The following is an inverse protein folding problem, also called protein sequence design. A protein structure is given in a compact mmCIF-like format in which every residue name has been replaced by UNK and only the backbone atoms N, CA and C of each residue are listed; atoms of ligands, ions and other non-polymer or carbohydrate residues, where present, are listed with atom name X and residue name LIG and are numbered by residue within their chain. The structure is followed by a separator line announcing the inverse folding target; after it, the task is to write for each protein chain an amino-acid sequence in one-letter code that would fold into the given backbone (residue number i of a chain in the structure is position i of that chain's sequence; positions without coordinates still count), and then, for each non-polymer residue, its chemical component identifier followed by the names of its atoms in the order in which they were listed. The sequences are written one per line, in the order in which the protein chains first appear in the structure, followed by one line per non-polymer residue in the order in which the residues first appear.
data_IF_743018178212
#
_entry.id   IF_743018178212
#
_cell.length_a   1.000
_cell.length_b   1.000
_cell.length_c   1.000
_cell.angle_alpha   90.00
_cell.angle_beta   90.00
_cell.angle_gamma   90.00
#
_symmetry.space_group_name_H-M   'P 1'
#
loop_
_entity.id
_entity.type
_entity.pdbx_description
1 polymer ?
#
# COMPACT_ATOMS: atom_id res chain seq x y z
N UNK A 1 -5.87 12.41 6.54
CA UNK A 1 -4.89 11.54 5.90
C UNK A 1 -5.62 10.40 6.91
N UNK A 2 -5.51 10.14 8.08
CA UNK A 2 -6.19 9.07 9.41
C UNK A 2 -7.28 8.63 8.71
N UNK A 3 -8.54 9.60 8.40
CA UNK A 3 -9.97 9.75 7.72
C UNK A 3 -10.31 9.12 6.59
N UNK A 4 -9.02 9.23 5.78
CA UNK A 4 -8.63 8.81 4.25
C UNK A 4 -8.38 7.22 4.56
N UNK A 5 -7.33 6.75 5.52
CA UNK A 5 -7.16 5.05 5.41
C UNK A 5 -8.50 4.82 6.49
N UNK A 6 -9.17 5.41 7.34
CA UNK A 6 -10.57 4.73 7.63
C UNK A 6 -11.36 4.52 6.71
N UNK A 7 -11.58 5.69 5.33
CA UNK A 7 -12.42 5.30 4.53
C UNK A 7 -11.96 4.07 3.39
N UNK A 8 -10.50 3.55 3.76
CA UNK A 8 -10.29 2.88 3.09
C UNK A 8 -10.20 1.18 3.49
N UNK A 9 -10.37 1.54 4.98
CA UNK A 9 -10.43 0.00 5.55
C UNK A 9 -11.93 0.07 6.19
N UNK A 10 -12.98 0.81 6.02
CA UNK A 10 -14.49 0.66 6.08
C UNK A 10 -15.23 1.27 5.07
N UNK A 11 -14.82 0.82 3.55
CA UNK A 11 -15.49 1.70 2.50
C UNK A 11 -17.15 1.44 2.70
N UNK A 12 -17.70 0.62 3.24
CA UNK A 12 -19.12 0.20 3.52
C UNK A 12 -19.74 1.34 4.84
N UNK A 13 -19.10 1.85 5.28
CA UNK A 13 -19.45 3.20 6.21
C UNK A 13 -19.76 4.09 5.77
N UNK A 14 -19.58 4.34 4.24
CA UNK A 14 -19.63 5.74 3.17
C UNK A 14 -20.69 5.25 2.22
N UNK A 15 -20.96 6.99 1.91
CA UNK A 15 -22.37 6.53 0.96
C UNK A 15 -21.95 5.83 0.22
N UNK A 16 -22.86 5.41 -1.09
CA UNK A 16 -22.85 4.22 -2.11
C UNK A 16 -21.92 4.50 -2.89
N UNK A 17 -21.95 6.01 -3.85
CA UNK A 17 -21.22 6.63 -4.88
C UNK A 17 -19.55 6.17 -4.24
N UNK A 18 -19.29 7.06 -3.30
CA UNK A 18 -17.84 6.92 -2.53
C UNK A 18 -17.30 5.49 -2.09
N UNK A 19 -18.11 4.64 -1.57
CA UNK A 19 -18.05 3.34 -1.37
C UNK A 19 -17.48 2.31 -2.39
N UNK A 20 -18.47 2.72 -3.48
CA UNK A 20 -17.85 2.54 -5.20
C UNK A 20 -16.70 2.26 -5.48
N UNK A 21 -16.06 3.96 -5.37
CA UNK A 21 -15.03 4.38 -5.82
C UNK A 21 -13.99 3.77 -4.96
N UNK A 22 -13.91 3.43 -3.70
CA UNK A 22 -12.72 3.24 -2.98
C UNK A 22 -12.74 1.94 -3.32
N UNK A 23 -13.79 1.26 -3.12
CA UNK A 23 -13.44 -0.13 -3.78
C UNK A 23 -13.17 -0.85 -5.21
N UNK A 24 -13.25 0.38 -5.80
CA UNK A 24 -12.55 0.05 -6.76
C UNK A 24 -10.89 0.51 -7.12
N UNK A 25 -10.47 1.33 -5.78
CA UNK A 25 -8.97 1.39 -5.95
C UNK A 25 -8.49 0.08 -5.12
N UNK A 26 -8.83 -1.08 -5.00
CA UNK A 26 -8.52 -2.16 -4.19
C UNK A 26 -8.83 -3.32 -4.66
N UNK A 27 -8.71 -3.12 -6.42
CA UNK A 27 -8.69 -4.22 -7.38
C UNK A 27 -7.90 -4.30 -8.16
N UNK A 28 -6.60 -5.40 -7.79
CA UNK A 28 -5.44 -5.53 -8.79
C UNK A 28 -5.82 -5.80 -9.99
N UNK A 29 -5.04 -4.96 -11.19
CA UNK A 29 -5.17 -5.01 -12.51
C UNK A 29 -3.99 -6.15 -13.08
N UNK A 30 -3.25 -5.35 -12.68
CA UNK A 30 -1.86 -6.64 -13.27
C UNK A 30 -0.52 -6.79 -12.25
N UNK A 31 -0.01 -7.53 -12.44
CA UNK A 31 1.27 -8.27 -11.57
C UNK A 31 2.65 -7.65 -11.80
N UNK A 32 3.44 -7.28 -11.49
CA UNK A 32 4.78 -7.17 -11.48
C UNK A 32 5.47 -8.21 -10.52
N UNK A 33 6.04 -9.10 -10.17
CA UNK A 33 7.05 -10.11 -9.50
C UNK A 33 5.67 -9.95 -8.20
N UNK A 34 5.95 -9.28 -7.27
CA UNK A 34 5.06 -9.86 -5.77
C UNK A 34 4.14 -8.64 -5.68
N UNK A 35 4.12 -7.44 -6.58
CA UNK A 35 3.25 -6.46 -6.22
C UNK A 35 2.14 -6.47 -7.29
N UNK A 36 1.13 -6.04 -7.19
CA UNK A 36 -0.04 -6.04 -7.89
C UNK A 36 -0.25 -4.37 -8.42
N UNK A 37 -0.57 -4.23 -9.17
CA UNK A 37 -0.95 -2.92 -9.33
C UNK A 37 -2.51 -2.43 -9.43
N UNK A 38 -2.95 -1.73 -8.41
CA UNK A 38 -3.75 -1.53 -8.38
C UNK A 38 -4.53 0.26 -8.76
N UNK A 39 -5.35 0.31 -9.09
CA UNK A 39 -5.63 2.26 -9.09
C UNK A 39 -5.03 3.03 -8.08
N UNK A 40 -4.22 3.59 -8.56
CA UNK A 40 -3.13 4.34 -7.56
C UNK A 40 -2.66 3.71 -6.40
N UNK A 41 -2.89 2.95 -5.87
CA UNK A 41 -2.42 1.88 -4.55
C UNK A 41 -1.56 0.61 -5.20
N UNK A 42 -0.60 0.59 -4.52
CA UNK A 42 -0.21 -0.68 -4.66
C UNK A 42 -0.18 -1.84 -3.53
N UNK A 43 -0.79 -3.25 -4.02
CA UNK A 43 -1.23 -4.08 -3.52
C UNK A 43 -0.81 -5.32 -3.68
N UNK A 44 -0.39 -5.65 -2.66
CA UNK A 44 0.15 -7.41 -1.99
C UNK A 44 -0.59 -8.42 -0.86
N UNK A 45 -0.20 -9.70 -1.31
CA UNK A 45 -0.48 -10.81 -0.91
C UNK A 45 -0.42 -10.71 0.96
N UNK A 46 -1.25 -10.68 2.00
CA UNK A 46 -1.15 -10.38 3.23
C UNK A 46 -0.90 -11.85 4.31
N UNK A 47 0.02 -12.13 4.67
CA UNK A 47 1.48 -11.04 5.11
C UNK A 47 2.16 -10.94 3.98
N UNK A 48 2.83 -9.80 3.97
CA UNK A 48 3.48 -9.69 2.91
C UNK A 48 4.92 -9.69 3.54
N UNK A 49 6.29 -10.24 3.35
CA UNK A 49 7.36 -10.05 4.00
C UNK A 49 8.18 -8.49 3.93
N UNK A 50 8.93 -8.25 4.51
CA UNK A 50 9.36 -6.63 4.66
C UNK A 50 10.12 -6.82 3.53
N UNK A 51 11.06 -7.59 2.63
CA UNK A 51 11.46 -7.45 1.35
C UNK A 51 10.53 -7.84 0.71
N UNK A 52 9.42 -8.03 -0.12
CA UNK A 52 8.49 -7.72 -0.94
C UNK A 52 7.75 -6.09 -0.68
N UNK A 53 7.66 -5.98 0.28
CA UNK A 53 7.64 -4.09 0.51
C UNK A 53 8.27 -3.30 0.06
N UNK A 54 10.04 -3.65 -0.02
CA UNK A 54 11.15 -3.09 -0.26
C UNK A 54 11.08 -3.19 -1.58
N UNK A 55 11.10 -4.06 -2.15
CA UNK A 55 10.78 -4.71 -3.47
C UNK A 55 10.19 -3.67 -4.58
N UNK A 56 9.07 -2.86 -4.29
CA UNK A 56 8.15 -2.74 -4.73
C UNK A 56 8.37 -0.98 -4.60
N UNK A 57 9.07 -0.75 -4.11
CA UNK A 57 10.09 0.90 -3.89
C UNK A 57 11.62 0.82 -4.54
N UNK A 58 12.39 0.10 -5.21
CA UNK A 58 13.50 -0.21 -5.73
C UNK A 58 13.17 0.22 -6.79
N UNK A 59 14.94 0.46 -7.63
CA UNK A 59 15.05 1.30 -8.53
C UNK A 59 14.60 0.75 -9.66
N UNK A 60 14.62 -0.61 -9.89
CA UNK A 60 14.47 -1.62 -10.70
C UNK A 60 12.44 -1.21 -11.17
N UNK A 61 12.10 -1.27 -10.13
CA UNK A 61 10.14 -1.11 -9.97
C UNK A 61 10.16 0.12 -10.26
N UNK A 62 10.09 1.12 -9.53
CA UNK A 62 10.34 2.88 -9.74
C UNK A 62 10.81 3.44 -10.96
N UNK A 63 11.77 3.35 -11.60
CA UNK A 63 12.73 4.12 -12.64
C UNK A 63 12.71 3.23 -13.55
N UNK A 64 12.22 1.94 -14.07
CA UNK A 64 12.57 1.44 -15.13
C UNK A 64 11.04 0.61 -15.85
N UNK A 65 11.42 -0.02 -17.27
CA UNK A 65 10.27 -0.57 -17.21
C UNK A 65 10.26 -1.38 -17.09
N UNK A 66 9.22 -2.43 -16.60
CA UNK A 66 8.43 -3.74 -16.19
C UNK A 66 7.20 -4.93 -16.95
N UNK A 67 7.71 -5.79 -17.35
CA UNK A 67 7.16 -6.59 -18.09
C UNK A 67 5.71 -6.94 -16.99
N UNK A 68 4.65 -6.56 -17.29
CA UNK A 68 3.65 -6.72 -16.33
C UNK A 68 3.00 -7.98 -16.33
N UNK A 69 2.52 -8.88 -15.82
CA UNK A 69 1.91 -10.19 -15.78
C UNK A 69 0.51 -10.46 -15.48
N UNK A 70 -0.65 -10.85 -16.37
CA UNK A 70 -1.90 -10.95 -16.47
C UNK A 70 -1.90 -11.74 -15.13
N UNK A 71 -2.99 -10.93 -13.94
CA UNK A 71 -2.92 -11.73 -12.62
C UNK A 71 -4.39 -13.31 -13.00
N UNK A 72 -3.46 -14.15 -13.01
CA UNK A 72 -4.23 -15.40 -12.68
C UNK A 72 -5.39 -15.59 -11.26
N UNK A 73 -4.85 -15.37 -10.54
CA UNK A 73 -5.03 -15.91 -8.87
C UNK A 73 -4.93 -14.21 -8.06
N UNK A 74 -6.13 -13.41 -7.64
CA UNK A 74 -6.15 -12.39 -6.37
C UNK A 74 -5.66 -13.30 -5.23
N UNK A 75 -4.82 -12.37 -4.56
CA UNK A 75 -4.53 -13.11 -3.17
C UNK A 75 -5.85 -12.63 -2.50
N UNK A 76 -6.19 -13.76 -1.39
CA UNK A 76 -8.02 -13.68 -0.69
C UNK A 76 -7.44 -12.72 0.45
N UNK A 77 -6.46 -12.90 1.30
CA UNK A 77 -6.02 -11.71 1.93
C UNK A 77 -5.15 -10.48 1.59
N UNK A 78 -4.60 -9.29 1.41
CA UNK A 78 -4.72 -8.28 0.86
C UNK A 78 -4.15 -7.42 1.89
N UNK A 79 -2.62 -6.35 1.68
CA UNK A 79 -2.83 -5.38 2.02
C UNK A 79 -2.32 -4.19 1.55
N UNK A 80 -2.33 -2.84 1.35
CA UNK A 80 -2.18 -2.20 0.45
C UNK A 80 -0.79 -1.06 0.73
N UNK A 81 0.01 -0.12 0.37
CA UNK A 81 1.11 0.72 0.87
C UNK A 81 0.66 1.74 -0.80
N UNK A 82 1.11 3.05 -0.28
CA UNK A 82 2.11 3.81 -1.19
C UNK A 82 2.85 4.78 -0.37
N UNK A 83 4.10 5.07 -0.78
CA UNK A 83 5.21 6.04 -0.64
C UNK A 83 4.75 7.50 -1.96
N UNK A 84 5.13 8.75 -0.96
CA UNK A 84 5.43 9.80 -1.83
C UNK A 84 6.17 10.72 -1.34
N UNK A 85 6.82 11.46 -2.85
CA UNK A 85 7.98 12.62 -2.11
C UNK A 85 7.85 14.17 -3.12
N UNK A 86 8.19 15.11 -2.27
CA UNK A 86 8.19 16.06 -2.79
C UNK A 86 10.11 16.18 -2.78
N UNK A 87 10.47 17.39 -3.46
CA UNK A 87 11.59 18.34 -2.91
C UNK A 87 11.87 17.97 -1.34
N UNK A 88 10.92 18.54 -0.57
CA UNK A 88 10.91 19.09 0.72
C UNK A 88 10.17 18.10 1.67
N UNK A 89 8.81 17.06 1.36
CA UNK A 89 8.14 16.28 1.88
C UNK A 89 8.63 14.81 2.09
N UNK A 90 8.23 13.97 2.80
CA UNK A 90 7.98 12.10 3.05
C UNK A 90 6.48 11.91 3.29
N UNK A 91 5.98 11.03 2.36
CA UNK A 91 5.00 10.22 2.91
C UNK A 91 4.99 8.86 2.62
N UNK A 92 4.47 7.91 3.80
CA UNK A 92 4.11 6.94 3.36
C UNK A 92 2.73 6.12 4.58
N UNK A 93 2.09 5.71 3.44
CA UNK A 93 0.49 5.04 3.82
C UNK A 93 0.49 3.91 3.62
N UNK A 94 0.24 2.76 4.85
CA UNK A 94 -0.11 1.76 4.46
C UNK A 94 -1.41 1.30 5.41
N UNK A 95 -2.04 0.47 5.13
CA UNK A 95 -3.16 -0.57 5.59
C UNK A 95 -3.34 -1.79 5.71
N UNK A 96 -4.10 -2.35 6.20
CA UNK A 96 -4.31 -4.05 6.03
C UNK A 96 -5.83 -3.96 6.57
N UNK A 97 -6.62 -4.42 5.49
CA UNK A 97 -8.04 -4.13 5.89
C UNK A 97 -8.55 -5.77 7.09
N UNK A 98 -8.06 -7.04 6.65
CA UNK A 98 -7.71 -8.19 7.34
C UNK A 98 -7.55 -8.10 8.97
N UNK A 99 -7.15 -6.87 9.63
CA UNK A 99 -6.28 -6.41 10.82
C UNK A 99 -7.23 -5.05 11.56
N UNK A 100 -7.99 -4.67 10.62
CA UNK A 100 -8.20 -2.97 10.36
C UNK A 100 -7.45 -2.34 11.17
N UNK A 101 -6.18 -2.46 10.60
CA UNK A 101 -5.51 -1.04 10.56
C UNK A 101 -4.47 -0.52 9.93
N UNK A 102 -4.22 0.39 10.23
CA UNK A 102 -3.05 1.57 9.05
C UNK A 102 -2.35 2.56 9.57
N UNK A 103 -1.03 2.85 9.03
CA UNK A 103 -0.70 3.93 9.53
C UNK A 103 -0.40 5.07 8.23
N UNK A 104 -0.54 6.18 9.07
CA UNK A 104 0.57 7.15 8.21
C UNK A 104 1.74 7.90 8.43
N UNK A 105 2.61 8.05 7.43
CA UNK A 105 3.70 8.66 7.97
C UNK A 105 4.04 10.05 7.25
N UNK A 106 4.33 11.09 8.06
CA UNK A 106 4.44 12.14 7.19
C UNK A 106 5.67 13.25 7.51
N UNK A 107 6.56 13.52 6.79
CA UNK A 107 7.83 14.40 7.36
C UNK A 107 7.75 15.69 6.36
N UNK A 108 8.41 16.68 7.04
CA UNK A 108 8.60 18.01 6.49
C UNK A 108 10.21 17.68 5.71
N UNK A 109 10.82 16.70 5.80
CA UNK A 109 12.37 16.25 5.12
C UNK A 109 12.16 15.38 4.02
N UNK A 110 12.28 14.91 2.81
CA UNK A 110 12.18 14.06 2.40
C UNK A 110 13.56 12.39 3.19
N UNK A 111 13.15 11.76 3.68
CA UNK A 111 13.85 10.55 3.61
C UNK A 111 13.48 9.02 2.78
N UNK A 112 14.93 8.49 2.72
CA UNK A 112 14.53 7.07 2.06
C UNK A 112 13.18 6.48 1.96
N UNK A 113 12.94 5.94 1.15
CA UNK A 113 11.64 5.51 1.34
C UNK A 113 11.61 4.10 2.20
N UNK A 114 12.78 3.15 1.80
CA UNK A 114 13.38 2.18 2.71
C UNK A 114 12.93 2.49 4.31
N UNK A 115 13.39 3.47 4.98
CA UNK A 115 13.40 3.93 6.31
C UNK A 115 12.24 4.09 6.50
N UNK A 116 10.78 4.37 5.89
CA UNK A 116 9.51 4.65 6.06
C UNK A 116 8.71 3.17 5.97
N UNK A 117 9.23 2.29 5.22
CA UNK A 117 8.50 1.22 4.97
C UNK A 117 8.69 0.42 6.47
N UNK A 118 10.48 0.16 6.44
CA UNK A 118 10.85 -0.54 7.92
C UNK A 118 10.26 -0.20 9.16
N UNK A 119 10.41 1.16 9.17
CA UNK A 119 9.72 1.95 10.19
C UNK A 119 7.84 1.32 10.56
N UNK A 120 7.46 1.18 9.66
CA UNK A 120 6.26 1.41 9.49
C UNK A 120 5.77 -0.41 9.89
N UNK A 121 6.70 -1.26 8.84
CA UNK A 121 6.74 -2.50 9.41
C UNK A 121 6.81 -3.02 10.81
N UNK A 122 7.96 -2.69 11.26
CA UNK A 122 7.82 -2.91 12.76
C UNK A 122 6.87 -2.33 13.69
N UNK A 123 6.65 -1.17 13.37
CA UNK A 123 5.13 -0.63 14.21
C UNK A 123 3.86 -2.19 13.90
N UNK A 124 3.89 -2.20 12.81
CA UNK A 124 2.25 -2.98 12.51
C UNK A 124 2.99 -3.97 13.10
N UNK A 125 3.61 -4.85 12.62
CA UNK A 125 4.11 -6.15 13.58
C UNK A 125 3.83 -6.24 15.12
N UNK A 126 4.68 -5.08 15.41
CA UNK A 126 5.07 -5.21 16.92
C UNK A 126 3.15 -5.00 17.95
N UNK A 127 2.24 -4.51 17.29
CA UNK A 127 0.75 -3.84 17.61
C UNK A 127 -0.17 -4.80 17.51
N UNK A 128 -0.18 -6.23 16.26
CA UNK A 128 -0.72 -7.09 16.00
C UNK A 128 -0.14 -8.18 17.23
N UNK A 129 -1.54 -8.48 17.48
CA UNK A 129 -1.69 -9.54 18.86
C UNK A 129 -2.12 -10.91 17.98
#
# INVERSE_FOLDING_TARGET
MLSFIHANLNPQKYPTDIQRAINETHQGRYQVNTMYQALGWEEFSYPATLQTLLDSNSEQIVMKPNKVTAISKEPSVKMYHKTGSTNGFGTYVVFIPKENIGLVMLTNKRIPNEERIKAAYAVLNAIKK
#
